data_IF_607714018858
#
_entry.id   IF_607714018858
#
_cell.length_a   1.000
_cell.length_b   1.000
_cell.length_c   1.000
_cell.angle_alpha   90.00
_cell.angle_beta   90.00
_cell.angle_gamma   90.00
#
_symmetry.space_group_name_H-M   'P 1'
#
loop_
_entity.id
_entity.type
_entity.pdbx_description
1 polymer ?
#
# COMPACT_ATOMS: atom_id res chain seq x y z
N UNK A 1 -0.86 -3.43 0.79
CA UNK A 1 -0.92 -2.51 1.39
C UNK A 1 1.05 -1.33 1.73
N UNK A 2 0.42 -0.39 1.38
CA UNK A 2 1.30 0.63 1.27
C UNK A 2 1.87 0.86 2.79
N UNK A 3 3.01 0.75 3.50
CA UNK A 3 3.54 1.06 4.83
C UNK A 3 4.66 2.66 4.71
N UNK A 4 4.58 3.24 6.06
CA UNK A 4 5.93 3.87 5.85
C UNK A 4 6.18 4.32 7.31
N UNK A 5 7.26 4.66 7.78
CA UNK A 5 7.38 5.08 9.17
C UNK A 5 9.34 4.64 9.62
N UNK A 6 9.37 5.85 10.44
CA UNK A 6 10.71 6.08 10.73
C UNK A 6 11.86 4.81 11.56
N UNK A 7 10.83 3.96 11.96
CA UNK A 7 11.48 3.02 13.23
C UNK A 7 11.38 1.65 11.92
N UNK A 8 12.71 0.94 11.77
CA UNK A 8 12.24 -0.09 11.33
C UNK A 8 11.80 -1.33 11.88
N UNK A 9 11.97 -1.58 13.29
CA UNK A 9 11.85 -2.60 13.94
C UNK A 9 10.13 -2.79 14.14
N UNK A 10 9.45 -1.27 13.81
CA UNK A 10 7.77 -1.27 14.42
C UNK A 10 7.60 -1.45 12.99
N UNK A 11 8.05 -1.48 11.77
CA UNK A 11 7.76 -2.10 10.62
C UNK A 11 7.99 -3.33 10.11
N UNK A 12 9.16 -4.06 10.99
CA UNK A 12 9.05 -5.25 10.62
C UNK A 12 8.25 -6.11 11.46
N UNK A 13 7.99 -5.46 12.34
CA UNK A 13 6.37 -5.73 13.63
C UNK A 13 5.42 -5.98 12.71
N UNK A 14 4.88 -4.84 11.95
CA UNK A 14 3.62 -4.85 11.32
C UNK A 14 3.65 -5.23 10.27
N UNK A 15 4.41 -5.90 9.28
CA UNK A 15 4.54 -6.94 8.05
C UNK A 15 3.93 -7.79 8.08
N UNK A 16 4.23 -8.83 9.10
CA UNK A 16 3.96 -10.31 9.15
C UNK A 16 2.05 -10.04 9.59
N UNK A 17 2.14 -8.97 10.09
CA UNK A 17 0.67 -9.32 10.85
C UNK A 17 -0.41 -8.56 9.42
N UNK A 18 -0.13 -7.51 8.78
CA UNK A 18 -0.79 -7.31 7.29
C UNK A 18 -0.39 -8.46 5.93
N UNK A 19 0.55 -8.76 6.15
CA UNK A 19 0.28 -10.17 5.43
C UNK A 19 -0.66 -11.36 5.77
N UNK A 20 -0.62 -11.24 6.81
CA UNK A 20 -1.73 -12.38 7.37
C UNK A 20 -3.24 -12.54 6.73
N UNK A 21 -3.59 -10.83 6.06
CA UNK A 21 -5.12 -10.95 5.11
C UNK A 21 -4.72 -11.51 3.67
N UNK A 22 -5.09 -12.26 3.41
CA UNK A 22 -5.15 -12.99 2.12
C UNK A 22 -5.30 -11.78 1.04
N UNK A 23 -4.04 -12.06 0.00
CA UNK A 23 -4.10 -11.05 -1.58
C UNK A 23 -3.47 -9.76 -0.73
N UNK A 24 -2.99 -9.38 0.30
CA UNK A 24 -2.52 -8.24 0.83
C UNK A 24 -0.93 -8.73 0.48
N UNK A 25 -0.26 -7.55 -0.38
CA UNK A 25 1.73 -7.85 -0.22
C UNK A 25 1.79 -5.94 0.35
N UNK A 26 2.81 -6.67 1.69
CA UNK A 26 3.33 -4.90 1.87
C UNK A 26 4.09 -4.76 1.33
N UNK A 27 4.18 -3.16 0.92
CA UNK A 27 5.29 -2.47 0.18
C UNK A 27 6.09 -1.39 1.30
N UNK A 28 6.99 -1.04 1.30
CA UNK A 28 7.77 -0.11 2.72
C UNK A 28 8.11 0.93 1.70
N UNK A 29 7.27 1.99 1.97
CA UNK A 29 7.49 3.67 1.04
C UNK A 29 8.33 4.54 1.59
N UNK A 30 9.08 3.76 2.89
CA UNK A 30 10.06 4.24 3.18
C UNK A 30 9.87 5.54 5.13
N UNK A 31 10.15 6.81 4.62
CA UNK A 31 9.87 7.89 6.15
C UNK A 31 8.74 7.84 6.23
N UNK A 32 8.72 8.32 7.09
CA UNK A 32 7.23 8.97 7.55
C UNK A 32 6.68 9.55 7.08
N UNK A 33 7.58 11.34 6.92
CA UNK A 33 6.77 12.02 5.94
C UNK A 33 5.95 11.91 4.60
N UNK A 34 6.31 10.58 4.11
CA UNK A 34 5.39 10.11 3.05
C UNK A 34 4.04 9.64 3.24
N UNK A 35 3.95 9.45 4.41
CA UNK A 35 2.39 9.18 4.46
C UNK A 35 1.34 10.26 4.06
N UNK A 36 1.80 11.24 4.09
CA UNK A 36 0.58 12.55 3.23
C UNK A 36 0.56 12.23 1.91
N UNK A 37 1.54 11.58 1.09
CA UNK A 37 1.25 10.90 -0.04
C UNK A 37 0.39 9.99 -0.26
N UNK A 38 0.89 8.87 0.77
CA UNK A 38 0.05 7.83 0.93
C UNK A 38 -1.67 8.27 1.20
N UNK A 39 -1.53 9.06 2.66
CA UNK A 39 -3.23 9.31 2.69
C UNK A 39 -4.02 9.98 1.69
N UNK A 40 -3.37 10.45 0.79
CA UNK A 40 -4.15 11.49 -0.94
C UNK A 40 -4.65 10.85 -1.27
N UNK A 41 -3.83 9.54 -1.49
CA UNK A 41 -4.78 8.35 -2.34
C UNK A 41 -6.11 7.54 -2.11
N UNK A 42 -6.08 7.65 -1.20
CA UNK A 42 -7.63 7.32 -0.31
C UNK A 42 -8.59 8.37 -1.40
N UNK A 43 -8.64 10.19 -0.75
CA UNK A 43 -9.88 10.24 -1.74
C UNK A 43 -9.67 10.18 -3.35
N UNK A 44 -8.38 9.95 -3.73
CA UNK A 44 -8.61 9.30 -5.69
C UNK A 44 -9.62 8.51 -5.63
N UNK A 45 -9.07 7.25 -4.80
CA UNK A 45 -9.77 5.93 -4.67
C UNK A 45 -11.23 6.37 -4.70
N UNK A 46 -11.80 7.07 -4.00
CA UNK A 46 -12.88 7.08 -3.19
C UNK A 46 -13.83 7.74 -4.83
N UNK A 47 -12.83 9.00 -5.10
CA UNK A 47 -13.63 9.52 -6.74
C UNK A 47 -13.24 8.56 -7.69
N UNK A 48 -12.42 7.26 -8.03
CA UNK A 48 -12.17 6.45 -8.94
C UNK A 48 -13.55 5.17 -8.56
N UNK A 49 -13.63 5.02 -7.66
CA UNK A 49 -14.91 4.13 -7.20
C UNK A 49 -16.34 4.61 -7.57
N UNK A 50 -16.57 5.79 -6.94
CA UNK A 50 -17.69 6.49 -7.28
C UNK A 50 -17.81 6.58 -9.33
N UNK A 51 -16.97 7.26 -10.05
CA UNK A 51 -17.11 7.72 -11.07
C UNK A 51 -17.15 5.59 -12.48
N UNK A 52 -16.80 5.16 -11.45
CA UNK A 52 -16.84 4.05 -12.11
C UNK A 52 -17.95 2.98 -11.82
N UNK A 53 -18.88 3.12 -10.55
CA UNK A 53 -19.93 2.47 -10.30
C UNK A 53 -19.26 1.22 -9.46
N UNK A 54 -17.74 1.36 -9.07
CA UNK A 54 -16.79 0.59 -8.32
C UNK A 54 -17.21 0.16 -6.32
N UNK A 55 -17.54 -0.43 -6.17
CA UNK A 55 -17.20 -1.09 -4.31
C UNK A 55 -16.18 -0.84 -3.56
N UNK A 56 -15.41 -1.85 -4.44
CA UNK A 56 -13.71 -1.95 -3.98
C UNK A 56 -12.57 -2.34 -4.47
N UNK A 57 -12.73 -0.74 -4.99
CA UNK A 57 -11.43 -0.70 -5.99
C UNK A 57 -9.96 -0.63 -5.23
N UNK A 58 -8.77 -1.24 -5.53
CA UNK A 58 -8.03 -0.71 -4.62
C UNK A 58 -6.45 -0.60 -5.43
N UNK A 59 -5.39 -0.81 -4.79
CA UNK A 59 -4.48 -0.34 -5.34
C UNK A 59 -3.26 -1.64 -5.93
N UNK A 60 -2.62 -2.01 -7.06
CA UNK A 60 -1.40 -2.86 -6.95
C UNK A 60 0.03 -2.14 -7.63
N UNK A 61 0.50 -2.38 -6.83
CA UNK A 61 1.79 -1.60 -7.75
C UNK A 61 2.03 -2.91 -8.39
N UNK A 62 2.83 -2.32 -9.66
CA UNK A 62 3.26 -4.13 -10.38
C UNK A 62 4.77 -3.30 -10.80
N UNK A 63 5.43 -4.74 -11.58
CA UNK A 63 7.08 -4.61 -11.42
C UNK A 63 8.14 -4.61 -10.27
N UNK A 64 7.19 -5.20 -8.99
CA UNK A 64 7.96 -5.64 -8.07
C UNK A 64 8.05 -7.17 -7.46
N UNK A 65 7.81 -7.85 -8.70
CA UNK A 65 7.64 -9.55 -8.33
C UNK A 65 8.85 -9.92 -8.47
N UNK A 66 9.36 -10.77 -7.42
CA UNK A 66 10.94 -11.20 -7.42
C UNK A 66 11.14 -11.51 -8.33
N UNK A 67 10.77 -12.35 -9.90
CA UNK A 67 11.20 -12.86 -10.95
C UNK A 67 11.06 -11.88 -11.98
N UNK A 68 10.84 -10.79 -12.12
CA UNK A 68 10.88 -9.53 -13.55
C UNK A 68 12.01 -8.50 -12.85
N UNK A 69 12.94 -8.92 -13.72
CA UNK A 69 13.87 -7.73 -14.06
C UNK A 69 13.43 -6.95 -15.13
N UNK A 70 13.16 -4.97 -14.89
CA UNK A 70 13.13 -4.20 -15.49
C UNK A 70 14.42 -3.51 -15.93
#
# INVERSE_FOLDING_TARGET
>A
CLICGDDKEAKALVTPLIEKVPGLRVIDCGALERASIIEKITPLLIGLNIRNKCQFGGIRITGLDKGRVC
#
